data_IF_625410510931
#
_entry.id   IF_625410510931
#
_cell.length_a   1.000
_cell.length_b   1.000
_cell.length_c   1.000
_cell.angle_alpha   90.00
_cell.angle_beta   90.00
_cell.angle_gamma   90.00
#
_symmetry.space_group_name_H-M   'P 1'
#
loop_
_entity.id
_entity.type
_entity.pdbx_description
1 polymer ?
2 non-polymer ?
3 non-polymer ?
4 non-polymer ?
5 water ?
#
# COMPACT_ATOMS: atom_id res chain seq x y z
N UNK A 1 3.37 7.54 -16.66
CA UNK A 1 3.90 6.19 -16.91
C UNK A 1 3.95 5.40 -15.59
N UNK A 2 3.24 4.28 -15.50
CA UNK A 2 3.24 3.50 -14.24
C UNK A 2 4.23 2.34 -14.34
N UNK A 3 4.96 2.21 -15.45
CA UNK A 3 5.69 0.95 -15.74
C UNK A 3 6.85 0.66 -14.79
N UNK A 4 7.47 1.71 -14.23
CA UNK A 4 8.59 1.64 -13.27
C UNK A 4 8.16 0.99 -11.94
N UNK A 5 6.86 0.90 -11.69
CA UNK A 5 6.29 0.31 -10.46
C UNK A 5 5.97 -1.16 -10.64
N UNK A 6 5.90 -1.64 -11.87
CA UNK A 6 5.37 -3.00 -12.10
C UNK A 6 6.40 -4.04 -11.67
N UNK A 7 5.90 -5.12 -11.10
CA UNK A 7 6.73 -6.25 -10.70
C UNK A 7 6.40 -6.70 -9.30
N UNK A 8 7.30 -7.50 -8.77
CA UNK A 8 7.16 -8.15 -7.46
C UNK A 8 8.14 -7.50 -6.50
N UNK A 9 7.64 -7.08 -5.35
CA UNK A 9 8.36 -6.24 -4.38
C UNK A 9 8.26 -6.89 -3.01
N UNK A 10 9.38 -6.91 -2.29
CA UNK A 10 9.42 -7.54 -0.95
C UNK A 10 9.75 -6.48 0.10
N UNK A 11 9.04 -6.51 1.23
CA UNK A 11 9.32 -5.54 2.30
C UNK A 11 10.70 -5.80 2.91
N UNK A 12 11.50 -4.73 3.01
CA UNK A 12 12.84 -4.81 3.61
C UNK A 12 13.06 -3.79 4.73
N UNK A 13 12.13 -2.89 4.99
CA UNK A 13 12.28 -1.93 6.11
C UNK A 13 10.89 -1.40 6.44
N UNK A 14 10.64 -1.12 7.70
CA UNK A 14 9.35 -0.52 8.08
C UNK A 14 9.55 0.39 9.28
N UNK A 15 8.98 1.59 9.17
CA UNK A 15 9.01 2.60 10.23
C UNK A 15 7.60 3.07 10.55
N UNK A 16 7.22 2.98 11.83
CA UNK A 16 5.97 3.55 12.35
C UNK A 16 4.71 2.84 11.84
N UNK A 17 4.81 1.60 11.41
CA UNK A 17 3.59 0.90 10.97
C UNK A 17 2.65 0.66 12.15
N UNK A 18 3.17 0.42 13.35
CA UNK A 18 2.26 0.25 14.49
C UNK A 18 1.47 1.53 14.73
N UNK A 19 2.13 2.68 14.70
CA UNK A 19 1.40 3.96 14.90
C UNK A 19 0.31 4.09 13.83
N UNK A 20 0.62 3.79 12.59
CA UNK A 20 -0.36 3.91 11.51
C UNK A 20 -1.54 2.95 11.75
N UNK A 21 -1.25 1.70 12.02
CA UNK A 21 -2.33 0.72 12.29
C UNK A 21 -3.16 1.15 13.48
N UNK A 22 -2.52 1.59 14.56
CA UNK A 22 -3.29 2.01 15.76
C UNK A 22 -4.17 3.22 15.42
N UNK A 23 -3.70 4.14 14.54
CA UNK A 23 -4.51 5.31 14.12
C UNK A 23 -5.78 4.84 13.40
N UNK A 24 -5.69 3.74 12.67
CA UNK A 24 -6.85 3.16 11.94
C UNK A 24 -7.73 2.31 12.86
N UNK A 25 -7.37 2.11 14.12
CA UNK A 25 -8.19 1.31 15.04
C UNK A 25 -7.93 -0.18 14.93
N UNK A 26 -6.78 -0.59 14.39
CA UNK A 26 -6.43 -2.02 14.34
C UNK A 26 -6.10 -2.50 15.76
N UNK A 27 -6.62 -3.65 16.14
CA UNK A 27 -6.44 -4.20 17.49
C UNK A 27 -5.02 -4.66 17.76
N UNK A 28 -4.67 -4.75 19.03
CA UNK A 28 -3.26 -4.99 19.41
C UNK A 28 -2.77 -6.32 18.84
N UNK A 29 -3.59 -7.37 18.81
CA UNK A 29 -3.11 -8.70 18.39
C UNK A 29 -2.79 -8.68 16.90
N UNK A 30 -3.62 -8.01 16.12
CA UNK A 30 -3.36 -7.87 14.68
C UNK A 30 -2.11 -7.03 14.46
N UNK A 31 -1.97 -5.93 15.19
CA UNK A 31 -0.76 -5.10 15.03
C UNK A 31 0.48 -5.91 15.35
N UNK A 32 0.38 -6.78 16.33
CA UNK A 32 1.51 -7.58 16.78
C UNK A 32 1.96 -8.49 15.62
N UNK A 33 1.03 -9.22 15.01
CA UNK A 33 1.39 -10.12 13.89
C UNK A 33 1.91 -9.28 12.72
N UNK A 34 1.23 -8.20 12.39
CA UNK A 34 1.62 -7.36 11.24
C UNK A 34 2.99 -6.70 11.43
N UNK A 35 3.43 -6.48 12.65
CA UNK A 35 4.76 -5.86 12.91
C UNK A 35 5.90 -6.83 12.56
N UNK A 36 5.57 -8.12 12.40
CA UNK A 36 6.59 -9.15 12.13
C UNK A 36 6.44 -9.74 10.72
N UNK A 37 5.48 -9.24 9.97
CA UNK A 37 5.13 -9.83 8.67
C UNK A 37 5.92 -9.06 7.60
N UNK A 38 6.45 -9.72 6.56
CA UNK A 38 7.13 -9.03 5.45
C UNK A 38 6.39 -9.33 4.18
N UNK A 39 5.40 -8.53 3.83
CA UNK A 39 4.60 -8.84 2.66
C UNK A 39 5.38 -8.74 1.37
N UNK A 40 4.79 -9.39 0.38
CA UNK A 40 5.16 -9.28 -1.03
C UNK A 40 4.04 -8.55 -1.74
N UNK A 41 4.33 -7.43 -2.41
CA UNK A 41 3.32 -6.73 -3.22
C UNK A 41 3.66 -6.88 -4.70
N UNK A 42 2.69 -7.32 -5.48
CA UNK A 42 2.82 -7.57 -6.93
C UNK A 42 1.95 -6.54 -7.62
N UNK A 43 2.55 -5.79 -8.54
CA UNK A 43 1.83 -4.74 -9.30
C UNK A 43 1.94 -5.13 -10.77
N UNK A 44 0.80 -5.36 -11.39
CA UNK A 44 0.74 -5.75 -12.80
C UNK A 44 -0.24 -4.84 -13.54
N UNK A 45 -0.12 -4.89 -14.86
CA UNK A 45 -0.83 -4.00 -15.81
C UNK A 45 -1.40 -4.84 -16.94
N UNK A 46 -2.68 -4.63 -17.31
CA UNK A 46 -3.24 -5.20 -18.55
C UNK A 46 -4.02 -4.06 -19.18
N UNK A 47 -3.44 -3.45 -20.20
CA UNK A 47 -4.03 -2.24 -20.76
C UNK A 47 -4.09 -1.21 -19.67
N UNK A 48 -5.28 -0.65 -19.52
CA UNK A 48 -5.56 0.45 -18.57
C UNK A 48 -5.85 -0.07 -17.18
N UNK A 49 -5.82 -1.38 -16.95
CA UNK A 49 -6.21 -1.93 -15.64
C UNK A 49 -4.97 -2.38 -14.88
N UNK A 50 -4.81 -1.86 -13.68
CA UNK A 50 -3.74 -2.28 -12.76
C UNK A 50 -4.32 -3.26 -11.74
N UNK A 51 -3.52 -4.25 -11.39
CA UNK A 51 -3.86 -5.15 -10.30
C UNK A 51 -2.72 -5.12 -9.30
N UNK A 52 -3.07 -4.91 -8.04
CA UNK A 52 -2.10 -4.81 -6.94
C UNK A 52 -2.47 -5.88 -5.93
N UNK A 53 -1.56 -6.84 -5.76
CA UNK A 53 -1.73 -7.96 -4.83
C UNK A 53 -0.76 -7.78 -3.67
N UNK A 54 -1.26 -8.01 -2.46
CA UNK A 54 -0.38 -8.00 -1.29
C UNK A 54 -0.53 -9.34 -0.61
N UNK A 55 0.58 -10.06 -0.50
CA UNK A 55 0.59 -11.42 0.03
C UNK A 55 1.45 -11.48 1.28
N UNK A 56 0.99 -12.28 2.24
CA UNK A 56 1.77 -12.52 3.43
C UNK A 56 1.28 -13.77 4.11
N UNK A 57 1.98 -14.15 5.17
CA UNK A 57 1.56 -15.28 6.01
C UNK A 57 0.34 -14.94 6.86
N UNK A 58 -0.07 -13.68 6.92
CA UNK A 58 -1.18 -13.25 7.78
C UNK A 58 -2.37 -12.83 6.94
N UNK A 59 -2.33 -11.66 6.31
CA UNK A 59 -3.43 -11.13 5.49
C UNK A 59 -2.98 -11.16 4.02
N UNK A 60 -3.92 -11.48 3.10
CA UNK A 60 -3.76 -11.30 1.63
C UNK A 60 -4.83 -10.31 1.14
N UNK A 61 -4.48 -9.46 0.17
CA UNK A 61 -5.44 -8.60 -0.52
C UNK A 61 -5.15 -8.57 -2.01
N UNK A 62 -6.17 -8.16 -2.77
CA UNK A 62 -5.99 -7.88 -4.18
C UNK A 62 -7.01 -6.83 -4.59
N UNK A 63 -6.55 -5.84 -5.34
CA UNK A 63 -7.43 -4.82 -5.95
C UNK A 63 -7.08 -4.70 -7.43
N UNK A 64 -8.09 -4.39 -8.22
CA UNK A 64 -7.89 -3.98 -9.61
C UNK A 64 -8.58 -2.63 -9.82
N UNK A 65 -7.95 -1.79 -10.63
CA UNK A 65 -8.46 -0.42 -10.81
C UNK A 65 -7.89 0.16 -12.08
N UNK A 66 -8.51 1.25 -12.50
CA UNK A 66 -8.02 2.07 -13.64
C UNK A 66 -7.54 3.35 -12.95
N UNK A 67 -6.38 3.90 -13.35
CA UNK A 67 -5.93 5.15 -12.77
C UNK A 67 -7.01 6.19 -12.98
N UNK A 68 -7.25 6.96 -11.93
CA UNK A 68 -8.16 8.10 -12.01
C UNK A 68 -9.62 7.75 -11.99
N UNK A 69 -9.97 6.49 -11.70
CA UNK A 69 -11.38 6.05 -11.66
C UNK A 69 -11.64 5.45 -10.28
N UNK A 70 -12.62 5.98 -9.58
CA UNK A 70 -12.92 5.51 -8.23
C UNK A 70 -13.34 4.03 -8.25
N UNK A 71 -12.98 3.32 -7.20
CA UNK A 71 -13.37 1.91 -7.02
C UNK A 71 -13.68 1.67 -5.56
N UNK A 72 -14.56 0.71 -5.31
CA UNK A 72 -14.80 0.23 -3.94
C UNK A 72 -13.66 -0.69 -3.53
N UNK A 73 -13.28 -0.61 -2.26
CA UNK A 73 -12.20 -1.46 -1.74
C UNK A 73 -12.59 -1.87 -0.32
N UNK A 74 -12.26 -3.11 0.02
CA UNK A 74 -12.36 -3.59 1.40
C UNK A 74 -10.94 -3.91 1.83
N UNK A 75 -10.42 -3.13 2.77
CA UNK A 75 -9.00 -3.17 3.08
C UNK A 75 -8.65 -4.40 3.92
N UNK A 76 -7.34 -4.57 4.13
CA UNK A 76 -6.84 -5.72 4.91
C UNK A 76 -7.42 -5.73 6.31
N UNK A 77 -7.65 -4.54 6.88
CA UNK A 77 -8.23 -4.34 8.21
C UNK A 77 -9.75 -4.15 8.16
N UNK A 78 -10.37 -4.52 7.04
CA UNK A 78 -11.83 -4.64 6.90
C UNK A 78 -12.54 -3.27 6.89
N UNK A 79 -11.87 -2.21 6.48
CA UNK A 79 -12.56 -0.95 6.19
C UNK A 79 -13.16 -1.02 4.78
N UNK A 80 -14.39 -0.54 4.65
CA UNK A 80 -15.05 -0.42 3.34
C UNK A 80 -14.90 1.01 2.88
N UNK A 81 -14.08 1.22 1.88
CA UNK A 81 -13.63 2.57 1.49
C UNK A 81 -13.93 2.83 0.02
N UNK A 82 -13.91 4.11 -0.33
CA UNK A 82 -13.94 4.60 -1.70
C UNK A 82 -12.51 4.97 -2.04
N UNK A 83 -11.97 4.39 -3.08
CA UNK A 83 -10.55 4.52 -3.44
C UNK A 83 -10.35 5.13 -4.80
N UNK A 84 -9.24 5.82 -4.96
CA UNK A 84 -8.79 6.25 -6.29
C UNK A 84 -7.27 6.24 -6.27
N UNK A 85 -6.70 5.81 -7.37
CA UNK A 85 -5.24 5.74 -7.53
C UNK A 85 -4.89 6.60 -8.75
N UNK A 86 -3.86 7.42 -8.60
CA UNK A 86 -3.41 8.35 -9.65
C UNK A 86 -1.90 8.35 -9.67
N UNK A 87 -1.35 8.95 -10.71
CA UNK A 87 0.07 9.31 -10.75
C UNK A 87 0.18 10.81 -10.50
N UNK A 88 1.08 11.18 -9.61
CA UNK A 88 1.24 12.58 -9.18
C UNK A 88 2.71 12.79 -8.93
N UNK A 89 3.37 13.57 -9.78
CA UNK A 89 4.81 13.79 -9.59
C UNK A 89 5.61 12.51 -9.75
N UNK A 90 5.11 11.58 -10.55
CA UNK A 90 5.76 10.28 -10.74
C UNK A 90 5.49 9.32 -9.60
N UNK A 91 4.71 9.72 -8.59
CA UNK A 91 4.37 8.84 -7.46
C UNK A 91 3.00 8.23 -7.72
N UNK A 92 2.83 7.01 -7.26
CA UNK A 92 1.54 6.34 -7.39
C UNK A 92 0.78 6.62 -6.10
N UNK A 93 -0.28 7.44 -6.15
CA UNK A 93 -1.00 7.95 -4.97
C UNK A 93 -2.33 7.24 -4.88
N UNK A 94 -2.54 6.52 -3.79
CA UNK A 94 -3.80 5.80 -3.52
C UNK A 94 -4.47 6.50 -2.34
N UNK A 95 -5.64 7.08 -2.60
CA UNK A 95 -6.44 7.78 -1.58
C UNK A 95 -7.63 6.90 -1.23
N UNK A 96 -7.85 6.65 0.06
CA UNK A 96 -9.01 5.92 0.58
C UNK A 96 -9.84 6.90 1.42
N UNK A 97 -11.15 6.87 1.20
CA UNK A 97 -12.12 7.71 1.93
C UNK A 97 -13.19 6.83 2.54
N UNK A 98 -13.53 7.07 3.80
CA UNK A 98 -14.63 6.33 4.45
C UNK A 98 -15.04 7.12 5.69
N UNK A 99 -16.33 7.25 5.93
CA UNK A 99 -16.82 7.89 7.17
C UNK A 99 -16.22 9.30 7.32
N UNK A 100 -15.94 9.98 6.23
CA UNK A 100 -15.30 11.31 6.31
C UNK A 100 -13.80 11.27 6.60
N UNK A 101 -13.24 10.10 6.89
CA UNK A 101 -11.79 9.89 7.13
C UNK A 101 -11.11 9.72 5.78
N UNK A 102 -9.81 9.93 5.81
CA UNK A 102 -9.00 9.61 4.65
C UNK A 102 -7.69 9.01 5.10
N UNK A 103 -7.10 8.26 4.21
CA UNK A 103 -5.71 7.84 4.33
C UNK A 103 -5.09 7.80 2.95
N UNK A 104 -3.82 8.11 2.87
CA UNK A 104 -3.08 8.02 1.61
C UNK A 104 -1.98 6.98 1.72
N UNK A 105 -1.82 6.27 0.61
CA UNK A 105 -0.79 5.24 0.42
C UNK A 105 -0.01 5.71 -0.80
N UNK A 106 1.17 6.26 -0.60
CA UNK A 106 1.93 6.93 -1.68
C UNK A 106 3.17 6.09 -1.96
N UNK A 107 3.35 5.70 -3.20
CA UNK A 107 4.51 4.90 -3.61
C UNK A 107 5.40 5.73 -4.52
N UNK A 108 6.69 5.70 -4.23
CA UNK A 108 7.70 6.45 -5.00
C UNK A 108 8.92 5.55 -5.18
N UNK A 109 9.55 5.67 -6.33
CA UNK A 109 10.79 4.93 -6.60
C UNK A 109 11.95 5.83 -6.29
N UNK A 110 12.83 5.36 -5.42
CA UNK A 110 14.05 6.10 -5.01
C UNK A 110 15.20 5.10 -5.09
N UNK A 111 16.15 5.37 -5.98
CA UNK A 111 17.34 4.52 -6.14
C UNK A 111 16.92 3.05 -6.32
N UNK A 112 15.87 2.82 -7.10
CA UNK A 112 15.40 1.47 -7.48
C UNK A 112 14.57 0.80 -6.41
N UNK A 113 14.41 1.41 -5.24
CA UNK A 113 13.55 0.84 -4.18
C UNK A 113 12.20 1.53 -4.26
N UNK A 114 11.18 0.81 -3.83
CA UNK A 114 9.82 1.37 -3.77
C UNK A 114 9.54 1.76 -2.33
N UNK A 115 9.31 3.05 -2.12
CA UNK A 115 9.04 3.61 -0.80
C UNK A 115 7.55 3.90 -0.72
N UNK A 116 6.89 3.22 0.20
CA UNK A 116 5.46 3.38 0.48
C UNK A 116 5.32 4.23 1.74
N UNK A 117 4.67 5.38 1.59
CA UNK A 117 4.38 6.25 2.73
C UNK A 117 2.89 6.19 3.01
N UNK A 118 2.55 5.84 4.24
CA UNK A 118 1.16 5.63 4.69
C UNK A 118 0.84 6.73 5.70
N UNK A 119 -0.17 7.56 5.42
CA UNK A 119 -0.52 8.66 6.31
C UNK A 119 -1.97 8.55 6.72
N UNK A 120 -2.24 8.59 8.00
CA UNK A 120 -3.63 8.66 8.53
C UNK A 120 -3.55 9.47 9.82
N UNK A 121 -4.44 10.42 9.98
CA UNK A 121 -4.33 11.28 11.16
C UNK A 121 -2.96 11.95 11.14
N UNK A 122 -2.24 11.88 12.25
CA UNK A 122 -0.88 12.41 12.31
C UNK A 122 0.16 11.34 12.01
N UNK A 123 -0.23 10.08 11.92
CA UNK A 123 0.69 8.95 11.77
C UNK A 123 1.23 8.90 10.35
N UNK A 124 2.55 8.79 10.25
CA UNK A 124 3.25 8.67 8.97
C UNK A 124 4.17 7.48 9.07
N UNK A 125 3.89 6.47 8.25
CA UNK A 125 4.66 5.22 8.21
C UNK A 125 5.39 5.14 6.87
N UNK A 126 6.64 4.72 6.92
CA UNK A 126 7.46 4.57 5.72
C UNK A 126 7.91 3.12 5.63
N UNK A 127 7.52 2.47 4.55
CA UNK A 127 7.87 1.06 4.29
C UNK A 127 8.61 0.98 2.98
N UNK A 128 9.68 0.24 3.03
CA UNK A 128 10.60 0.15 1.88
C UNK A 128 10.56 -1.25 1.32
N UNK A 129 10.39 -1.30 0.01
CA UNK A 129 10.28 -2.54 -0.76
C UNK A 129 11.42 -2.59 -1.79
N UNK A 130 11.98 -3.77 -1.94
CA UNK A 130 13.00 -4.06 -2.98
C UNK A 130 12.43 -5.04 -3.98
N UNK A 131 12.85 -4.87 -5.19
CA UNK A 131 12.26 -5.63 -6.32
C UNK A 131 12.82 -7.05 -6.34
N UNK A 132 12.01 -8.04 -6.45
CA UNK A 132 12.35 -9.47 -6.74
C UNK A 132 12.48 -9.69 -8.27
N UNK A 133 13.55 -10.35 -8.72
CA UNK A 133 13.89 -10.65 -10.13
C UNK A 133 12.83 -11.56 -10.74
X LIG B 1 2.81 -2.26 3.14
X LIG B 1 1.62 -2.90 3.37
X LIG B 1 1.69 -4.06 4.08
X LIG B 1 0.45 -1.89 3.71
X LIG B 1 -0.77 -2.57 4.40
X LIG B 1 -1.95 -1.71 4.91
X LIG B 1 -2.29 -0.55 3.99
X LIG B 1 -3.46 0.30 4.48
X LIG B 1 -4.53 -0.58 5.13
X LIG B 1 -3.94 -1.25 6.35
X LIG B 1 -4.08 -2.73 6.15
X LIG B 1 -3.26 -3.52 7.16
X LIG B 1 -4.17 -3.97 8.28
X LIG B 1 -3.44 -4.81 9.31
X LIG B 1 -3.23 -6.13 8.60
X LIG B 1 -1.79 -6.31 8.12
X LIG B 1 -1.52 -7.78 7.82
X LIG B 1 -0.05 -8.17 7.77
X LIG B 1 0.76 -7.09 7.10
X LIG B 1 -0.15 -6.27 6.23
X LIG B 1 -1.10 -7.27 5.60
X LIG B 1 -0.86 -7.39 4.12
X LIG B 1 -1.98 -6.64 3.43
X LIG B 1 -1.62 -5.17 3.48
X LIG B 1 -2.10 -4.26 2.36
X LIG B 1 -3.33 -4.77 1.76
X LIG C 1 13.39 -12.18 7.02
X LIG C 1 13.39 -12.91 5.78
X LIG C 1 12.90 -12.08 4.60
X LIG C 1 13.30 -10.70 4.69
X LIG C 1 14.95 -9.00 4.52
X LIG C 1 14.69 -10.50 4.55
X LIG C 1 14.68 -8.43 5.79
X LIG C 1 14.78 -6.45 7.17
X LIG C 1 15.18 -7.10 5.86
X LIG C 1 13.37 -6.29 7.17
X LIG C 1 11.54 -5.15 8.26
X LIG C 1 13.01 -5.38 8.20
X LIG C 1 10.92 -6.17 9.01
X LIG C 1 8.94 -7.04 9.97
X LIG C 1 9.52 -5.90 9.16
X LIG C 1 9.48 -6.91 11.31
X LIG D 1 -11.89 -10.64 2.02
X LIG D 1 -12.48 -9.30 1.56
X LIG D 1 -11.41 -8.26 1.46
X LIG D 1 -10.83 -8.11 2.84
X LIG D 1 -10.23 -9.42 3.29
X LIG D 1 -9.48 -9.33 4.63
X LIG D 1 -10.98 -11.21 1.10
X LIG D 1 -13.27 -9.48 0.38
X LIG D 1 -11.90 -7.06 0.88
X LIG D 1 -9.73 -7.27 2.69
X LIG D 1 -11.23 -10.46 3.27
X LIG D 1 -8.11 -9.81 4.55
X LIG D 1 -7.80 -11.42 4.45
X LIG D 1 -8.57 -11.98 5.61
X LIG D 1 -6.38 -11.65 4.53
X LIG D 1 -8.37 -11.87 3.16
#
# INVERSE_FOLDING_TARGET
>A
MVDAFLGTWKLVDSKNFDDYMKSLGVGFATRQVASMTKPTTIIEKNGDILTLKTHSTFKNTEISFKLGVEFDETTADDRKVKSIVTLDGGKLVHLQKWDGQETTLVRELIDGKLILTLTHGTAVCTRTYEKEA
>B hetero
1 BZV O2 C1 O1 C2 C3 C4 C5 C6 C7 C8 C9 C10 C11 C12 C13 C14 C15 C16 C17 C18 C19 C20 C21 C22 C23 C24
>C hetero
1 1PE OH2 C12 C22 OH3 C13 C23 OH4 C14 C24 OH5 C15 C25 OH6 C16 C26 OH7
>D hetero
1 GLP C1 C2 C3 C4 C5 C6 O1 N2 O3 O4 O5 O6 P O1P O2P O3P
#
